data_IF_033631114141
#
_entry.id   IF_033631114141
#
_cell.length_a   1.000
_cell.length_b   1.000
_cell.length_c   1.000
_cell.angle_alpha   90.00
_cell.angle_beta   90.00
_cell.angle_gamma   90.00
#
_symmetry.space_group_name_H-M   'P 1'
#
loop_
_entity.id
_entity.type
_entity.pdbx_description
1 polymer ?
#
# COMPACT_ATOMS: atom_id res chain seq x y z
N UNK A 1 6.99 -0.69 7.03
CA UNK A 1 7.22 -1.44 5.79
C UNK A 1 8.47 -1.63 5.04
N UNK A 2 8.79 -0.15 4.52
CA UNK A 2 10.00 -0.11 3.92
C UNK A 2 11.25 -0.01 4.74
N UNK A 3 11.48 0.44 6.03
CA UNK A 3 12.82 0.58 6.79
C UNK A 3 12.35 -1.00 7.60
N UNK A 4 11.58 -1.85 7.90
CA UNK A 4 11.74 -3.14 8.24
C UNK A 4 12.44 -4.10 7.28
N UNK A 5 11.80 -4.00 5.50
CA UNK A 5 12.50 -4.33 4.90
C UNK A 5 14.10 -4.08 5.01
N UNK A 6 13.86 -2.80 4.45
CA UNK A 6 15.81 -2.26 4.56
C UNK A 6 16.72 -2.84 5.73
N UNK A 7 15.91 -3.02 6.84
CA UNK A 7 16.76 -3.29 7.73
C UNK A 7 17.66 -5.01 7.73
N UNK A 8 16.22 -5.74 7.39
CA UNK A 8 16.36 -7.18 6.78
C UNK A 8 17.84 -7.29 5.98
N UNK A 9 17.18 -6.55 4.86
CA UNK A 9 18.30 -7.00 3.84
C UNK A 9 19.72 -6.65 4.19
N UNK A 10 20.07 -5.21 5.20
CA UNK A 10 21.45 -5.08 5.25
C UNK A 10 21.78 -5.74 6.53
N UNK A 11 21.10 -6.15 7.62
CA UNK A 11 21.71 -6.97 8.03
C UNK A 11 21.69 -8.52 7.85
N UNK A 12 20.93 -8.97 6.56
CA UNK A 12 21.02 -10.31 5.88
C UNK A 12 22.65 -10.34 5.02
N UNK A 13 22.81 -8.93 4.97
CA UNK A 13 24.58 -8.73 4.07
C UNK A 13 25.43 -8.58 4.95
N UNK A 14 25.68 -8.81 6.40
CA UNK A 14 26.13 -9.16 7.22
C UNK A 14 26.57 -7.75 8.40
N UNK A 15 26.12 -6.57 7.91
CA UNK A 15 25.96 -5.27 8.38
C UNK A 15 25.08 -5.22 9.65
N UNK A 16 25.58 -4.60 10.70
CA UNK A 16 25.19 -4.30 11.70
C UNK A 16 24.10 -3.14 11.75
N UNK A 17 22.85 -3.14 11.78
CA UNK A 17 21.57 -2.51 11.96
C UNK A 17 21.06 -1.65 13.37
N UNK A 18 20.92 -0.46 12.96
CA UNK A 18 19.87 0.29 14.65
C UNK A 18 19.05 0.66 13.64
N UNK A 19 17.55 0.22 14.03
CA UNK A 19 16.35 0.92 13.41
C UNK A 19 16.03 1.65 14.36
N UNK A 20 15.43 2.58 14.43
CA UNK A 20 14.93 3.96 15.34
C UNK A 20 13.15 3.84 15.12
N UNK A 21 12.41 3.42 15.85
CA UNK A 21 10.63 3.19 15.99
C UNK A 21 10.51 4.33 16.94
N UNK A 22 9.83 5.46 16.68
CA UNK A 22 9.24 6.30 17.55
C UNK A 22 8.24 5.47 18.06
N UNK A 23 7.31 4.51 18.01
CA UNK A 23 6.04 3.97 18.51
C UNK A 23 6.79 3.15 19.52
N UNK A 24 6.43 2.70 20.48
CA UNK A 24 4.66 3.19 21.24
C UNK A 24 5.08 4.49 21.76
N UNK A 25 6.31 5.55 22.14
CA UNK A 25 6.59 6.44 23.17
C UNK A 25 6.20 7.77 22.10
N UNK A 26 5.44 7.61 21.18
CA UNK A 26 4.97 8.69 20.06
C UNK A 26 3.91 7.67 19.03
N UNK A 27 2.87 7.92 19.19
CA UNK A 27 1.65 7.69 18.72
C UNK A 27 1.65 8.37 17.77
N UNK A 28 0.91 7.97 16.78
CA UNK A 28 0.33 8.33 14.85
C UNK A 28 -1.47 8.32 15.39
N UNK A 29 -2.15 9.41 14.12
CA UNK A 29 -3.30 8.75 14.66
C UNK A 29 -3.63 7.64 13.63
N UNK A 30 -2.97 7.31 12.85
CA UNK A 30 -3.09 6.25 12.40
C UNK A 30 -2.97 4.58 12.89
N UNK A 31 -1.93 4.76 13.43
CA UNK A 31 -1.33 3.65 14.00
C UNK A 31 -2.07 2.91 15.62
N UNK A 32 -2.34 1.71 15.63
CA UNK A 32 -2.65 1.26 16.77
C UNK A 32 -2.00 0.67 17.69
N UNK A 33 -0.73 -0.05 17.52
CA UNK A 33 -0.32 -0.83 18.19
C UNK A 33 1.38 -0.37 17.89
N UNK A 34 2.44 -1.06 18.43
CA UNK A 34 3.98 -0.63 18.86
C UNK A 34 4.43 -1.41 17.96
N UNK A 35 3.67 -2.44 17.14
CA UNK A 35 4.59 -3.61 16.17
C UNK A 35 5.00 -3.01 14.92
N UNK A 36 6.24 -3.15 14.30
CA UNK A 36 6.48 -2.75 13.37
C UNK A 36 6.01 -3.16 11.88
N UNK A 37 5.69 -2.69 10.59
CA UNK A 37 5.20 -3.37 9.16
C UNK A 37 3.68 -3.03 9.86
N UNK A 38 3.48 -2.36 10.82
CA UNK A 38 1.64 -2.05 11.03
C UNK A 38 0.88 -1.59 10.07
N UNK A 39 0.05 -2.29 8.86
CA UNK A 39 -0.27 -1.48 7.88
C UNK A 39 -2.22 -0.74 8.58
N UNK A 40 -1.51 0.66 7.46
CA UNK A 40 -2.13 1.70 8.84
C UNK A 40 -3.94 2.05 7.42
N UNK A 41 -4.08 1.46 6.26
CA UNK A 41 -5.19 1.69 5.57
C UNK A 41 -6.04 0.68 5.02
N UNK A 42 -5.72 -0.29 4.12
CA UNK A 42 -6.58 -1.39 4.00
C UNK A 42 -5.23 -2.70 4.97
N UNK A 43 -5.70 -4.17 4.53
CA UNK A 43 -5.24 -4.84 4.94
C UNK A 43 -4.58 -5.94 3.32
N UNK A 44 -4.94 -5.17 2.15
CA UNK A 44 -4.09 -5.90 1.02
C UNK A 44 -3.19 -4.99 0.69
N UNK A 45 -2.24 -5.76 0.29
CA UNK A 45 -1.04 -6.00 -0.87
C UNK A 45 -1.20 -5.16 -1.54
N UNK A 46 -2.27 -5.72 -2.58
CA UNK A 46 -2.66 -5.56 -3.61
C UNK A 46 -2.74 -6.87 -4.87
N UNK A 47 -3.00 -6.75 -6.27
CA UNK A 47 -3.13 -7.71 -6.45
C UNK A 47 -2.14 -9.15 -6.40
N UNK A 48 -2.04 -10.14 -6.43
CA UNK A 48 -0.76 -11.63 -6.55
C UNK A 48 -1.81 -12.16 -8.09
N UNK A 49 -2.27 -11.46 -8.97
CA UNK A 49 -2.55 -11.94 -10.10
C UNK A 49 -0.70 -11.85 -11.34
N UNK A 50 -0.71 -12.64 -11.82
CA UNK A 50 0.63 -12.47 -12.48
C UNK A 50 0.76 -11.42 -13.68
N UNK A 51 -0.56 -11.35 -14.08
CA UNK A 51 -1.07 -10.41 -15.34
C UNK A 51 -1.09 -8.67 -15.15
N UNK A 52 -0.95 -8.65 -13.22
CA UNK A 52 -0.97 -7.37 -13.15
C UNK A 52 0.32 -6.80 -12.09
N UNK A 53 0.13 -5.60 -12.52
CA UNK A 53 1.48 -4.49 -11.94
C UNK A 53 1.87 -4.59 -10.57
N UNK A 54 0.87 -5.32 -9.82
CA UNK A 54 1.28 -5.56 -8.44
C UNK A 54 1.63 -6.85 -8.29
N UNK A 55 1.07 -7.58 -9.22
CA UNK A 55 1.61 -9.31 -9.10
C UNK A 55 3.13 -9.53 -9.53
N UNK A 56 3.15 -8.84 -10.60
CA UNK A 56 4.68 -8.87 -11.21
C UNK A 56 5.52 -7.80 -10.08
N UNK A 57 5.20 -6.79 -9.29
CA UNK A 57 6.21 -6.42 -8.52
C UNK A 57 6.19 -7.54 -7.39
N UNK A 58 5.52 -8.13 -6.75
CA UNK A 58 5.58 -9.12 -5.67
C UNK A 58 6.11 -10.09 -5.79
N UNK A 59 6.27 -10.90 -7.22
CA UNK A 59 6.93 -11.73 -7.62
C UNK A 59 8.46 -11.55 -8.01
N UNK A 60 8.62 -10.37 -8.11
CA UNK A 60 10.13 -9.57 -8.22
C UNK A 60 10.86 -9.81 -6.29
N UNK A 61 9.78 -8.92 -5.96
CA UNK A 61 10.08 -8.80 -4.50
C UNK A 61 10.73 -10.37 -3.78
N UNK A 62 9.59 -11.14 -4.23
CA UNK A 62 9.88 -12.76 -3.80
C UNK A 62 11.61 -13.56 -4.00
N UNK A 63 11.68 -12.93 -5.58
CA UNK A 63 12.83 -13.24 -6.23
C UNK A 63 14.12 -12.52 -5.37
N UNK A 64 13.64 -11.07 -5.03
CA UNK A 64 15.20 -10.34 -4.27
C UNK A 64 14.41 -11.19 -2.82
N UNK A 65 14.40 -11.82 -2.36
CA UNK A 65 14.39 -12.22 -1.18
C UNK A 65 13.77 -11.79 0.30
N UNK A 66 12.62 -10.87 -0.31
CA UNK A 66 12.13 -9.78 0.51
C UNK A 66 11.43 -10.75 1.73
N UNK A 67 11.49 -10.43 3.02
CA UNK A 67 10.79 -10.87 3.85
C UNK A 67 9.88 -10.52 4.33
N UNK A 68 8.94 -9.32 4.23
CA UNK A 68 7.85 -8.79 4.23
C UNK A 68 7.04 -9.79 3.42
N UNK A 69 7.10 -10.18 1.78
CA UNK A 69 6.49 -10.68 0.87
C UNK A 69 6.39 -12.43 1.74
N UNK A 70 7.53 -12.87 2.35
CA UNK A 70 7.55 -13.98 2.71
C UNK A 70 6.33 -13.72 3.98
N UNK A 71 6.18 -12.90 4.89
CA UNK A 71 5.71 -13.00 6.23
C UNK A 71 4.03 -12.56 5.45
N UNK A 72 3.82 -11.73 4.72
CA UNK A 72 2.41 -11.72 4.06
C UNK A 72 2.05 -12.67 3.79
N UNK A 73 2.66 -13.58 3.08
CA UNK A 73 2.09 -14.88 2.94
C UNK A 73 1.93 -16.16 3.49
N UNK A 74 2.72 -15.83 4.27
CA UNK A 74 2.33 -16.47 5.99
C UNK A 74 0.72 -16.34 6.76
N UNK A 75 0.64 -14.79 6.64
CA UNK A 75 -0.36 -14.26 7.15
C UNK A 75 -1.23 -14.14 6.15
N UNK A 76 -1.56 -14.40 5.12
CA UNK A 76 -2.71 -14.27 4.02
C UNK A 76 -3.93 -14.56 4.51
N UNK A 77 -5.09 -13.69 4.14
CA UNK A 77 -6.41 -13.88 4.46
C UNK A 77 -7.17 -14.26 3.23
N UNK A 78 -8.15 -14.96 2.53
CA UNK A 78 -8.80 -14.81 1.92
C UNK A 78 -9.69 -13.61 1.10
N UNK A 79 -8.84 -13.75 -0.09
CA UNK A 79 -9.06 -12.19 -0.27
C UNK A 79 -9.46 -12.06 -2.04
N UNK A 80 -9.36 -13.41 -2.75
CA UNK A 80 -9.52 -13.64 -4.51
C UNK A 80 -8.36 -13.57 -4.74
N UNK A 81 -8.10 -12.40 -5.85
CA UNK A 81 -6.64 -12.34 -6.65
C UNK A 81 -5.93 -11.41 -5.71
N UNK A 82 -6.13 -10.79 -4.59
CA UNK A 82 -5.68 -9.78 -4.01
C UNK A 82 -4.52 -10.58 -2.94
N UNK A 83 -3.58 -10.16 -2.43
CA UNK A 83 -2.80 -10.56 -1.11
C UNK A 83 -3.30 -9.72 -0.13
N UNK A 84 -4.19 -10.05 1.17
CA UNK A 84 -4.61 -9.78 1.60
C UNK A 84 -4.04 -10.20 3.43
N UNK A 85 -3.54 -9.80 3.99
CA UNK A 85 -3.43 -10.37 5.43
C UNK A 85 -4.02 -9.93 6.96
N UNK A 86 -3.67 -10.72 7.28
CA UNK A 86 -4.21 -10.76 9.08
C UNK A 86 -3.35 -9.83 9.36
N UNK A 87 -3.87 -8.14 9.78
CA UNK A 87 -3.07 -6.83 10.04
C UNK A 87 -2.21 -7.46 11.37
N UNK A 88 -2.61 -8.11 12.36
CA UNK A 88 -1.79 -8.08 13.97
C UNK A 88 -0.77 -9.36 13.80
N UNK A 89 -1.06 -10.15 12.92
CA UNK A 89 -0.28 -11.86 12.95
C UNK A 89 0.80 -10.90 11.59
N UNK A 90 0.72 -10.38 10.71
CA UNK A 90 1.64 -9.90 9.48
C UNK A 90 2.36 -9.04 10.40
N UNK A 91 2.13 -8.28 11.31
CA UNK A 91 3.02 -7.03 12.02
C UNK A 91 3.61 -7.80 13.10
N UNK A 92 3.15 -9.01 14.03
CA UNK A 92 3.77 -9.77 14.77
C UNK A 92 5.12 -10.53 13.75
N UNK A 93 4.65 -11.26 12.89
CA UNK A 93 5.30 -11.86 12.29
C UNK A 93 7.09 -11.26 12.04
N UNK A 94 6.59 -9.77 11.24
CA UNK A 94 7.72 -9.16 10.79
C UNK A 94 8.63 -8.40 12.22
N UNK A 95 7.86 -8.11 12.98
CA UNK A 95 8.72 -7.70 14.30
C UNK A 95 9.46 -8.91 14.65
N UNK A 96 8.68 -9.63 15.14
CA UNK A 96 9.67 -11.34 15.59
C UNK A 96 10.98 -11.56 14.74
N UNK A 97 10.28 -11.42 13.66
CA UNK A 97 12.02 -11.87 12.72
C UNK A 97 12.95 -10.73 12.67
N UNK A 98 12.42 -9.53 13.01
CA UNK A 98 13.62 -8.71 12.99
C UNK A 98 13.91 -8.81 14.55
N UNK A 99 13.39 -8.61 15.75
CA UNK A 99 14.33 -8.80 16.83
C UNK A 99 14.72 -10.15 17.10
N UNK A 100 14.45 -11.21 16.35
CA UNK A 100 15.40 -12.46 16.40
C UNK A 100 16.73 -12.31 15.90
N UNK A 101 16.85 -10.98 14.55
CA UNK A 101 17.98 -11.50 14.03
C UNK A 101 19.05 -10.22 14.32
N UNK A 102 20.37 -11.74 14.86
CA UNK A 102 21.32 -11.10 15.90
C UNK A 102 22.18 -9.51 15.20
N UNK A 103 22.02 -9.35 14.14
CA UNK A 103 22.50 -8.27 13.35
C UNK A 103 21.37 -6.75 13.24
N UNK A 104 20.63 -6.87 13.96
CA UNK A 104 19.43 -5.74 14.29
C UNK A 104 19.13 -5.74 15.27
N UNK A 105 19.13 -4.21 16.06
CA UNK A 105 18.97 -3.11 17.28
C UNK A 105 17.92 -2.99 16.88
N UNK A 106 16.83 -2.91 17.61
CA UNK A 106 15.38 -2.08 17.79
C UNK A 106 15.26 -0.57 19.09
N UNK A 107 16.08 0.48 18.62
CA UNK A 107 15.62 1.25 19.36
C UNK A 107 14.57 2.37 19.00
N UNK A 108 13.62 2.45 20.54
CA UNK A 108 12.53 2.42 20.67
C UNK A 108 12.88 4.59 20.95
N UNK A 109 12.73 5.25 19.91
CA UNK A 109 13.67 6.68 19.79
C UNK A 109 12.41 7.60 18.82
N UNK A 110 12.26 8.85 18.31
CA UNK A 110 12.12 9.15 17.45
C UNK A 110 13.46 9.98 17.41
N UNK A 111 13.49 10.07 16.13
CA UNK A 111 14.83 10.45 15.46
C UNK A 111 14.25 12.10 15.13
N UNK A 112 15.55 13.20 15.71
CA UNK A 112 15.25 14.59 16.23
C UNK A 112 16.00 14.88 14.61
N UNK A 113 17.10 14.19 14.62
CA UNK A 113 18.40 14.49 13.65
C UNK A 113 18.58 13.37 12.69
N UNK A 114 19.04 13.30 11.88
CA UNK A 114 19.54 12.31 10.48
C UNK A 114 21.14 12.08 11.34
N UNK A 115 21.52 11.00 11.46
CA UNK A 115 22.80 10.61 11.98
C UNK A 115 23.69 10.42 10.64
N UNK A 116 25.32 10.51 11.14
CA UNK A 116 26.03 10.57 10.40
C UNK A 116 25.83 9.03 9.53
N UNK A 117 26.50 9.10 8.51
CA UNK A 117 27.55 7.71 8.07
C UNK A 117 25.96 6.91 6.91
N UNK A 118 25.69 5.97 6.55
CA UNK A 118 25.11 5.34 5.69
C UNK A 118 23.78 5.28 6.61
N UNK A 119 22.80 5.57 6.51
CA UNK A 119 21.16 5.93 7.06
C UNK A 119 20.06 5.81 5.67
N UNK A 120 19.34 5.00 6.06
CA UNK A 120 17.97 4.61 5.47
C UNK A 120 16.54 5.37 5.91
N UNK A 121 15.86 6.22 5.28
CA UNK A 121 14.94 7.07 5.81
C UNK A 121 13.65 6.07 5.30
N UNK A 122 12.98 5.84 6.20
CA UNK A 122 12.05 5.17 6.15
C UNK A 122 10.83 5.25 6.75
N UNK A 123 10.01 6.51 7.07
CA UNK A 123 9.82 7.20 8.21
C UNK A 123 7.81 7.17 7.70
N UNK A 124 7.85 6.52 6.55
CA UNK A 124 6.64 6.52 5.77
C UNK A 124 5.31 7.85 5.97
N UNK A 125 4.33 7.76 5.49
CA UNK A 125 3.31 8.64 5.65
C UNK A 125 3.51 9.45 6.74
N UNK A 126 3.50 9.23 7.66
CA UNK A 126 2.92 10.17 9.00
C UNK A 126 4.66 10.13 9.63
N UNK A 127 5.36 10.34 9.16
CA UNK A 127 6.78 11.40 9.63
C UNK A 127 6.23 11.98 10.86
N UNK A 128 7.00 12.03 11.80
CA UNK A 128 7.21 13.33 12.54
C UNK A 128 7.35 14.68 12.37
N UNK A 129 7.04 15.51 12.62
CA UNK A 129 7.18 17.05 12.73
C UNK A 129 8.47 17.55 12.66
N UNK A 130 9.09 16.88 13.66
CA UNK A 130 10.48 17.01 13.90
C UNK A 130 11.30 16.09 12.59
N UNK A 131 11.12 15.20 12.45
CA UNK A 131 11.89 14.35 11.36
C UNK A 131 11.68 15.37 9.88
N UNK A 132 10.54 15.49 9.97
CA UNK A 132 10.10 16.12 8.69
C UNK A 132 10.82 17.58 7.82
N UNK A 133 11.07 18.45 9.63
CA UNK A 133 11.87 19.45 9.40
C UNK A 133 13.10 19.16 9.57
N UNK A 134 14.03 18.24 9.81
CA UNK A 134 14.94 18.08 9.39
C UNK A 134 15.53 17.49 7.99
N UNK A 135 14.29 16.77 6.99
CA UNK A 135 14.43 16.52 5.78
C UNK A 135 14.41 17.89 4.97
N UNK A 136 13.31 18.52 5.11
CA UNK A 136 13.85 20.04 4.36
C UNK A 136 14.89 20.40 5.01
N UNK A 137 15.28 20.85 6.03
CA UNK A 137 16.50 21.30 5.91
C UNK A 137 17.89 20.87 5.25
N UNK A 138 18.12 19.06 5.04
CA UNK A 138 18.90 18.26 4.53
C UNK A 138 18.46 18.28 3.23
N UNK A 139 17.05 18.20 2.53
CA UNK A 139 17.03 18.37 1.38
C UNK A 139 17.22 19.99 0.66
N UNK A 140 16.81 20.66 1.11
CA UNK A 140 16.70 22.12 0.76
C UNK A 140 15.09 22.37 0.01
N UNK A 141 14.24 21.39 0.48
CA UNK A 141 12.74 21.38 -0.43
C UNK A 141 11.80 21.04 0.41
N UNK A 142 10.81 21.95 0.24
CA UNK A 142 9.44 21.56 1.43
C UNK A 142 8.97 20.29 1.08
N UNK A 143 8.00 19.61 1.97
CA UNK A 143 7.76 18.49 1.97
C UNK A 143 6.38 19.12 1.26
N UNK A 144 6.15 17.88 0.40
CA UNK A 144 4.43 18.02 -0.07
C UNK A 144 3.47 16.92 0.46
N UNK A 145 2.14 17.06 0.30
CA UNK A 145 1.15 16.44 1.33
C UNK A 145 -0.01 15.82 0.23
N UNK A 146 -0.51 14.52 0.78
CA UNK A 146 -1.81 14.31 0.33
C UNK A 146 -2.82 13.91 1.20
N UNK A 147 -4.06 13.87 1.17
CA UNK A 147 -4.94 13.08 2.08
C UNK A 147 -5.07 11.92 1.69
N UNK A 148 -5.36 10.91 2.47
CA UNK A 148 -5.98 9.18 2.47
C UNK A 148 -6.75 9.15 3.06
N UNK A 149 -7.59 8.28 3.05
CA UNK A 149 -8.49 8.13 4.26
C UNK A 149 -8.28 6.47 4.36
N UNK A 150 -9.05 5.88 5.26
CA UNK A 150 -9.41 4.45 5.78
C UNK A 150 -10.42 4.34 5.49
N UNK A 151 -10.88 2.73 4.98
CA UNK A 151 -12.24 2.34 5.40
C UNK A 151 -12.49 1.67 6.73
N UNK A 152 -13.84 1.63 7.25
CA UNK A 152 -14.35 0.94 8.34
C UNK A 152 -14.25 -0.33 7.95
N UNK A 153 -13.72 -0.60 9.63
CA UNK A 153 -14.00 -2.56 9.60
C UNK A 153 -15.57 -2.90 10.69
N UNK A 154 -16.00 -3.88 10.09
CA UNK A 154 -17.12 -4.36 11.13
C UNK A 154 -17.10 -5.54 11.31
N UNK A 155 -17.61 -6.11 12.82
CA UNK A 155 -17.50 -6.88 13.44
C UNK A 155 -18.28 -8.36 12.42
N UNK A 156 -17.72 -9.37 12.16
CA UNK A 156 -18.48 -10.46 11.26
C UNK A 156 -20.05 -11.30 12.13
N UNK A 157 -20.00 -10.91 13.44
CA UNK A 157 -20.96 -11.62 13.83
C UNK A 157 -22.54 -10.33 13.94
N UNK A 158 -22.54 -9.53 13.73
CA UNK A 158 -23.22 -8.58 13.21
C UNK A 158 -23.20 -7.89 12.02
N UNK A 159 -23.30 -8.78 11.13
CA UNK A 159 -23.34 -9.01 9.30
C UNK A 159 -24.35 -9.65 9.45
N UNK A 160 -25.44 -9.88 8.86
CA UNK A 160 -27.04 -10.59 8.39
C UNK A 160 -26.46 -11.29 7.65
N UNK A 161 -26.29 -12.28 7.55
CA UNK A 161 -25.67 -13.79 6.87
C UNK A 161 -27.27 -14.11 5.84
N UNK A 162 -28.30 -14.01 6.45
CA UNK A 162 -29.54 -14.18 5.86
C UNK A 162 -29.26 -13.07 4.14
N UNK A 163 -28.92 -11.85 4.64
CA UNK A 163 -29.21 -10.81 3.36
C UNK A 163 -27.78 -10.95 2.38
N UNK A 164 -26.66 -11.03 2.84
CA UNK A 164 -24.86 -11.15 2.46
C UNK A 164 -25.07 -12.55 1.97
N UNK A 165 -24.35 -13.02 0.73
CA UNK A 165 -23.87 -13.60 0.24
C UNK A 165 -22.14 -14.27 -0.16
N UNK A 166 -22.05 -15.09 -0.11
CA UNK A 166 -20.52 -15.11 -0.14
C UNK A 166 -20.29 -15.90 -2.02
N UNK A 167 -19.14 -15.24 -2.33
CA UNK A 167 -19.02 -15.07 -3.85
C UNK A 167 -17.74 -14.31 -3.69
N UNK A 168 -16.42 -14.57 -4.76
CA UNK A 168 -15.29 -14.05 -5.59
C UNK A 168 -16.18 -13.45 -7.44
N UNK A 169 -15.50 -12.19 -7.39
CA UNK A 169 -15.98 -11.85 -8.75
C UNK A 169 -15.24 -12.78 -9.95
N UNK A 170 -15.86 -13.26 -10.55
CA UNK A 170 -15.79 -14.47 -11.67
C UNK A 170 -15.40 -15.76 -11.44
N UNK A 171 -15.49 -16.40 -10.08
CA UNK A 171 -14.76 -17.28 -9.42
C UNK A 171 -13.66 -17.29 -9.05
N UNK A 172 -12.75 -15.95 -9.22
CA UNK A 172 -11.49 -15.76 -8.48
C UNK A 172 -11.39 -15.49 -7.30
N UNK A 173 -11.44 -16.59 -6.77
CA UNK A 173 -11.45 -17.33 -5.10
C UNK A 173 -10.37 -17.67 -5.09
N UNK A 174 -10.03 -18.12 -3.76
CA UNK A 174 -8.91 -19.41 -2.88
C UNK A 174 -10.14 -20.52 -2.01
N UNK A 175 -11.21 -19.95 -1.95
CA UNK A 175 -12.27 -21.22 -1.56
C UNK A 175 -12.97 -20.95 -2.50
N UNK A 176 -14.27 -22.51 -2.58
CA UNK A 176 -14.74 -22.46 -3.63
C UNK A 176 -16.48 -21.64 -3.52
N UNK A 177 -16.44 -21.72 -2.10
CA UNK A 177 -17.76 -20.40 -1.84
C UNK A 177 -17.17 -19.08 -1.98
N UNK A 178 -15.95 -18.84 -2.65
CA UNK A 178 -15.97 -17.39 -2.62
C UNK A 178 -15.54 -16.51 -1.31
N UNK A 179 -14.33 -15.83 -1.52
CA UNK A 179 -13.47 -14.96 -0.58
C UNK A 179 -14.30 -13.81 0.33
N UNK A 180 -15.32 -13.21 -0.43
CA UNK A 180 -15.71 -11.81 -0.07
C UNK A 180 -17.59 -12.14 0.27
N UNK A 181 -17.93 -11.91 1.33
CA UNK A 181 -19.03 -11.22 1.51
C UNK A 181 -19.55 -9.98 0.68
N UNK A 182 -21.29 -10.54 0.16
CA UNK A 182 -21.64 -9.57 -1.03
C UNK A 182 -22.50 -8.74 0.03
N UNK A 183 -22.62 -7.60 0.05
CA UNK A 183 -23.97 -6.89 0.46
C UNK A 183 -24.56 -6.54 -0.98
N UNK A 184 -25.71 -7.03 -1.17
CA UNK A 184 -26.19 -7.22 -2.67
C UNK A 184 -27.31 -5.60 -2.77
N UNK A 185 -27.44 -4.68 -3.72
CA UNK A 185 -28.55 -3.44 -3.50
C UNK A 185 -29.05 -3.75 -5.32
N UNK A 186 -30.84 -3.23 -4.54
CA UNK A 186 -31.14 -2.75 -5.58
C UNK A 186 -31.60 -1.57 -5.98
N UNK A 187 -31.56 -1.16 -7.19
CA UNK A 187 -31.59 0.53 -7.85
C UNK A 187 -32.09 1.74 -6.10
N UNK A 188 -32.96 0.89 -5.45
CA UNK A 188 -33.76 2.06 -4.85
C UNK A 188 -33.02 2.13 -3.38
N UNK A 189 -32.27 0.96 -2.57
CA UNK A 189 -31.71 0.83 -1.92
C UNK A 189 -29.93 1.96 -2.29
N UNK A 190 -29.83 1.52 -3.67
CA UNK A 190 -28.69 2.31 -3.98
C UNK A 190 -28.63 3.98 -3.81
N UNK A 191 -30.23 4.06 -4.91
CA UNK A 191 -30.24 5.67 -4.86
C UNK A 191 -30.31 6.44 -3.50
N UNK A 192 -31.07 5.49 -2.83
CA UNK A 192 -31.12 6.17 -1.14
C UNK A 192 -29.98 6.02 -0.24
N UNK A 193 -28.82 5.57 -0.29
CA UNK A 193 -27.59 5.49 0.09
C UNK A 193 -26.98 6.36 -0.29
N UNK A 194 -26.93 6.40 -1.76
CA UNK A 194 -25.75 7.95 -2.39
C UNK A 194 -26.29 9.11 -1.78
N UNK A 195 -27.97 9.32 -1.60
CA UNK A 195 -28.50 10.65 -1.34
C UNK A 195 -28.33 10.60 0.28
N UNK A 196 -27.91 9.45 1.03
CA UNK A 196 -27.54 9.66 2.28
C UNK A 196 -26.42 10.23 2.51
N UNK A 197 -25.37 9.11 1.72
CA UNK A 197 -23.92 9.59 1.90
C UNK A 197 -23.95 11.15 1.38
N UNK A 198 -24.24 11.87 0.33
CA UNK A 198 -24.14 12.94 -0.12
C UNK A 198 -24.01 13.92 0.79
N UNK A 199 -25.26 13.36 1.68
CA UNK A 199 -26.50 14.54 2.54
C UNK A 199 -25.31 14.75 4.11
N UNK A 200 -24.44 13.29 4.29
CA UNK A 200 -23.83 13.08 5.46
C UNK A 200 -22.95 14.01 5.90
N UNK A 201 -22.74 14.73 7.06
CA UNK A 201 -22.08 15.31 7.49
C UNK A 201 -20.29 14.94 7.72
N UNK A 202 -19.39 15.53 7.24
CA UNK A 202 -17.75 15.36 6.92
C UNK A 202 -17.12 16.04 8.50
N UNK A 203 -16.25 15.29 8.45
CA UNK A 203 -15.16 16.33 9.97
C UNK A 203 -14.45 17.44 9.07
N UNK A 204 -14.45 18.52 9.90
CA UNK A 204 -14.09 19.63 9.09
C UNK A 204 -12.37 19.28 8.65
N UNK A 205 -12.26 19.66 7.64
CA UNK A 205 -10.43 19.83 7.40
C UNK A 205 -9.96 20.98 8.45
N UNK A 206 -8.91 20.50 9.35
CA UNK A 206 -8.55 21.55 10.08
C UNK A 206 -7.81 22.51 9.50
N UNK A 207 -7.32 23.73 10.66
CA UNK A 207 -7.30 25.06 10.08
C UNK A 207 -5.79 24.63 9.51
N UNK A 208 -4.94 24.29 9.78
CA UNK A 208 -3.30 23.86 8.69
C UNK A 208 -3.32 23.73 7.47
N UNK A 209 -4.95 23.17 7.26
CA UNK A 209 -5.39 22.61 5.83
C UNK A 209 -5.44 24.12 5.08
N UNK A 210 -5.48 25.01 5.13
CA UNK A 210 -5.35 26.81 4.74
C UNK A 210 -3.85 26.56 4.49
N UNK A 211 -3.09 26.63 5.24
CA UNK A 211 -1.43 26.29 4.58
C UNK A 211 -1.47 25.68 3.28
N UNK A 212 -2.30 24.38 3.25
CA UNK A 212 -1.81 23.44 1.80
C UNK A 212 -2.16 24.27 0.96
N UNK A 213 -3.20 25.10 0.73
CA UNK A 213 -4.01 25.82 -0.39
C UNK A 213 -2.94 27.18 -0.44
N UNK A 214 -1.43 27.32 0.00
CA UNK A 214 -0.47 28.20 -0.19
C UNK A 214 0.56 27.49 -0.83
N UNK A 215 0.87 26.12 -0.81
CA UNK A 215 1.84 25.47 -0.90
C UNK A 215 1.63 23.90 -1.58
N UNK A 216 0.58 23.27 -1.83
CA UNK A 216 0.88 22.00 -2.17
C UNK A 216 0.42 21.92 -3.65
N UNK A 217 1.27 21.47 -4.25
CA UNK A 217 1.06 21.69 -6.10
C UNK A 217 0.87 20.16 -6.10
N UNK A 218 0.27 19.51 -5.63
CA UNK A 218 -0.81 17.99 -5.64
C UNK A 218 -2.16 18.35 -6.34
N UNK A 219 -1.94 18.68 -7.94
CA UNK A 219 -3.37 19.41 -8.54
C UNK A 219 -4.56 19.40 -8.03
N UNK A 220 -5.78 20.08 -8.96
CA UNK A 220 -6.91 20.55 -8.18
C UNK A 220 -7.15 19.61 -7.46
N UNK A 221 -7.21 18.13 -6.79
CA UNK A 221 -7.89 17.65 -6.35
C UNK A 221 -7.04 17.17 -5.05
N UNK A 222 -7.55 17.43 -3.53
CA UNK A 222 -7.16 17.82 -2.45
C UNK A 222 -6.86 16.21 -1.86
N UNK A 223 -7.22 15.22 -2.82
CA UNK A 223 -6.74 13.59 -2.18
C UNK A 223 -6.08 12.58 -3.44
N UNK A 224 -5.76 11.93 -3.17
CA UNK A 224 -5.00 10.83 -3.91
C UNK A 224 -6.27 10.04 -4.58
N UNK A 225 -5.84 9.92 -5.80
CA UNK A 225 -7.03 9.69 -6.95
C UNK A 225 -7.18 8.27 -6.43
N UNK A 226 -6.24 7.39 -6.14
CA UNK A 226 -6.65 6.11 -5.87
C UNK A 226 -7.51 5.63 -4.25
N UNK A 227 -6.88 6.75 -3.48
CA UNK A 227 -7.74 6.66 -2.14
C UNK A 227 -9.01 7.64 -1.96
N UNK A 228 -9.60 8.19 -3.03
CA UNK A 228 -10.39 9.01 -2.85
C UNK A 228 -11.57 8.33 -1.81
N UNK A 229 -11.71 9.58 -0.81
CA UNK A 229 -13.42 8.82 -0.06
C UNK A 229 -14.41 8.75 -0.67
N UNK A 230 -15.34 8.04 -0.30
CA UNK A 230 -16.58 7.55 -1.30
C UNK A 230 -17.04 8.46 -1.44
N UNK A 231 -17.49 9.16 -0.55
CA UNK A 231 -18.21 10.49 -0.86
C UNK A 231 -18.23 11.56 -2.04
N UNK A 232 -16.68 11.88 -2.17
CA UNK A 232 -16.31 12.35 -2.95
C UNK A 232 -16.37 11.16 -4.19
N UNK A 233 -16.30 10.47 -4.45
CA UNK A 233 -16.47 9.29 -5.33
C UNK A 233 -18.19 9.67 -6.14
N UNK A 234 -18.61 9.47 -5.08
CA UNK A 234 -20.19 9.79 -5.30
C UNK A 234 -20.61 11.35 -5.71
N UNK A 235 -19.93 12.05 -5.50
CA UNK A 235 -20.41 13.11 -5.77
C UNK A 235 -19.70 13.62 -7.61
N UNK A 236 -19.30 12.49 -8.47
CA UNK A 236 -19.03 12.31 -9.41
C UNK A 236 -19.96 12.16 -10.68
N UNK A 237 -21.11 11.46 -9.70
CA UNK A 237 -22.10 11.27 -10.71
C UNK A 237 -23.02 10.52 -10.30
N UNK A 238 -24.68 9.94 -10.57
CA UNK A 238 -25.54 9.32 -9.95
C UNK A 238 -25.16 7.97 -9.89
N UNK A 239 -24.22 7.49 -10.57
CA UNK A 239 -23.91 6.41 -11.09
C UNK A 239 -22.72 5.93 -10.59
N UNK A 240 -21.59 7.06 -10.71
CA UNK A 240 -20.11 6.68 -10.29
C UNK A 240 -19.92 5.14 -9.87
N UNK A 241 -20.47 5.08 -8.15
CA UNK A 241 -20.36 4.41 -7.55
C UNK A 241 -20.29 2.47 -7.91
N UNK A 242 -21.47 2.89 -8.60
CA UNK A 242 -22.22 1.34 -9.45
C UNK A 242 -21.12 1.01 -10.51
N UNK A 243 -20.22 1.88 -10.84
CA UNK A 243 -19.30 1.36 -12.09
C UNK A 243 -18.18 1.52 -11.37
N UNK A 244 -18.32 2.36 -10.37
CA UNK A 244 -16.61 2.02 -9.28
C UNK A 244 -16.46 0.92 -8.38
N UNK A 245 -16.37 1.42 -6.90
CA UNK A 245 -16.04 0.70 -6.42
C UNK A 245 -17.40 -0.54 -5.87
N UNK A 246 -18.64 -0.42 -6.24
CA UNK A 246 -19.81 -1.16 -5.90
C UNK A 246 -20.37 -1.83 -7.16
N UNK A 247 -19.43 -1.70 -8.07
CA UNK A 247 -19.98 -2.50 -9.40
C UNK A 247 -20.29 -3.97 -9.34
N UNK A 248 -21.31 -4.49 -9.92
CA UNK A 248 -21.63 -5.81 -9.49
C UNK A 248 -21.55 -6.87 -10.36
N UNK A 249 -20.97 -6.14 -11.21
CA UNK A 249 -19.96 -7.08 -12.47
C UNK A 249 -18.92 -8.41 -11.87
N UNK A 250 -19.76 -9.67 -12.43
CA UNK A 250 -18.96 -10.99 -11.94
C UNK A 250 -19.49 -11.20 -10.94
N UNK A 251 -20.80 -10.95 -10.53
CA UNK A 251 -21.53 -11.11 -9.28
C UNK A 251 -23.10 -11.58 -9.61
N UNK A 252 -22.95 -12.62 -8.81
CA UNK A 252 -24.79 -13.20 -8.69
C UNK A 252 -25.42 -13.62 -7.69
N UNK A 253 -26.79 -12.63 -7.19
CA UNK A 253 -26.94 -13.30 -5.78
C UNK A 253 -28.22 -14.28 -6.45
N UNK A 254 -27.09 -15.29 -5.27
CA UNK A 254 -28.08 -16.79 -5.31
C UNK A 254 -29.29 -16.57 -4.90
N UNK A 255 -29.78 -15.66 -4.34
CA UNK A 255 -31.31 -15.87 -4.10
C UNK A 255 -32.09 -15.55 -4.73
N UNK A 256 -31.95 -14.30 -6.05
CA UNK A 256 -32.48 -13.58 -6.76
C UNK A 256 -32.34 -14.31 -7.82
N UNK A 257 -31.50 -14.91 -8.12
CA UNK A 257 -30.58 -15.67 -8.93
C UNK A 257 -30.35 -14.63 -10.61
N UNK A 258 -30.21 -13.47 -9.81
CA UNK A 258 -29.53 -11.94 -10.95
C UNK A 258 -28.78 -11.00 -10.27
N UNK A 259 -27.89 -10.50 -10.97
CA UNK A 259 -27.01 -9.68 -11.15
C UNK A 259 -27.79 -8.52 -9.82
N UNK A 260 -27.43 -7.76 -8.86
CA UNK A 260 -27.66 -6.61 -8.29
C UNK A 260 -27.42 -5.73 -8.77
N UNK A 261 -28.01 -4.25 -8.48
CA UNK A 261 -27.26 -2.89 -8.99
C UNK A 261 -26.33 -2.23 -8.83
N UNK A 262 -26.21 -2.58 -7.61
CA UNK A 262 -24.40 -2.33 -6.85
C UNK A 262 -24.48 -3.72 -5.66
N UNK A 263 -23.26 -3.94 -5.19
CA UNK A 263 -22.77 -4.36 -4.31
C UNK A 263 -21.43 -4.12 -3.24
N UNK A 264 -22.20 -4.07 -2.20
CA UNK A 264 -20.68 -4.06 -1.62
C UNK A 264 -20.34 -4.82 -1.08
N UNK A 265 -18.35 -4.89 -1.17
CA UNK A 265 -18.16 -6.38 -0.82
C UNK A 265 -17.14 -5.73 0.75
N UNK A 266 -17.57 -6.88 1.09
CA UNK A 266 -16.30 -6.70 2.60
C UNK A 266 -15.41 -8.16 2.82
N UNK A 267 -14.58 -7.71 2.93
CA UNK A 267 -13.08 -8.17 3.00
C UNK A 267 -12.63 -8.94 4.35
N UNK A 268 -12.63 -9.90 4.34
CA UNK A 268 -11.78 -10.59 5.62
C UNK A 268 -10.72 -9.81 6.02
N UNK A 269 -10.04 -9.34 7.46
CA UNK A 269 -9.22 -8.81 7.77
C UNK A 269 -8.68 -9.09 8.75
N UNK A 270 -8.78 -10.47 9.79
CA UNK A 270 -7.95 -11.60 10.25
C UNK A 270 -8.44 -12.52 10.11
N UNK A 271 -7.47 -13.66 10.42
CA UNK A 271 -7.31 -15.24 10.54
C UNK A 271 -8.60 -16.01 11.10
N UNK A 272 -9.30 -15.09 12.22
CA UNK A 272 -10.33 -15.87 12.63
C UNK A 272 -11.79 -15.50 11.76
N UNK A 273 -11.80 -14.70 10.74
CA UNK A 273 -12.93 -14.11 9.96
C UNK A 273 -13.29 -13.49 10.68
N UNK A 274 -13.61 -13.15 12.10
CA UNK A 274 -14.06 -12.02 13.31
C UNK A 274 -14.25 -10.80 12.55
N UNK A 275 -13.80 -10.39 11.84
CA UNK A 275 -13.47 -8.81 11.62
C UNK A 275 -13.62 -8.89 9.85
N UNK A 276 -14.22 -7.90 8.97
CA UNK A 276 -14.49 -7.38 8.13
C UNK A 276 -13.98 -5.99 7.24
N UNK A 277 -13.46 -5.83 6.24
CA UNK A 277 -13.26 -4.16 6.08
C UNK A 277 -14.09 -3.70 4.99
N UNK A 278 -14.94 -2.36 4.78
CA UNK A 278 -15.49 -2.20 3.52
C UNK A 278 -14.58 -1.87 2.46
N UNK A 279 -14.96 -2.78 1.29
CA UNK A 279 -13.89 -2.31 0.34
C UNK A 279 -14.15 -1.07 -0.55
N UNK A 280 -13.89 -0.45 -0.57
CA UNK A 280 -13.89 0.98 -1.43
C UNK A 280 -14.45 1.91 -0.23
N UNK A 281 -14.74 2.01 0.90
CA UNK A 281 -15.54 2.62 1.59
C UNK A 281 -14.82 3.88 2.51
N UNK A 282 -13.24 4.31 1.85
CA UNK A 282 -12.58 5.08 2.62
C UNK A 282 -13.10 6.29 2.69
N UNK A 283 -13.26 6.95 3.73
CA UNK A 283 -14.71 8.15 3.99
C UNK A 283 -13.83 9.04 5.14
N UNK A 284 -14.19 10.49 5.04
CA UNK A 284 -14.25 11.76 5.67
C UNK A 284 -15.22 11.36 6.66
N UNK A 285 -16.49 11.09 6.25
CA UNK A 285 -17.92 10.82 7.20
C UNK A 285 -17.14 11.05 9.14
N UNK A 286 -17.92 11.88 9.49
CA UNK A 286 -18.27 12.07 11.09
C UNK A 286 -18.56 10.12 11.72
N UNK A 287 -18.40 9.58 12.29
CA UNK A 287 -17.97 8.90 13.02
C UNK A 287 -19.91 8.29 13.04
N UNK A 288 -20.97 9.17 13.69
CA UNK A 288 -22.10 9.05 13.99
C UNK A 288 -22.74 9.04 12.36
N UNK A 289 -22.26 9.51 11.25
CA UNK A 289 -22.82 9.51 10.00
C UNK A 289 -22.55 8.15 9.32
N UNK A 290 -20.68 7.88 9.55
CA UNK A 290 -20.33 6.25 9.02
C UNK A 290 -21.64 5.46 9.68
N UNK A 291 -21.64 5.35 11.02
CA UNK A 291 -22.92 4.13 11.39
C UNK A 291 -24.03 4.19 10.92
N UNK A 292 -24.92 5.54 10.12
CA UNK A 292 -26.04 5.87 10.19
C UNK A 292 -26.34 5.26 8.69
N UNK A 293 -24.90 5.80 7.77
CA UNK A 293 -24.95 6.24 6.04
C UNK A 293 -24.51 4.12 5.80
N UNK A 294 -23.29 3.71 6.72
CA UNK A 294 -23.02 2.08 5.96
C UNK A 294 -24.51 1.46 7.02
N UNK A 295 -25.40 1.54 7.36
CA UNK A 295 -26.22 0.62 8.23
C UNK A 295 -27.19 0.50 6.97
N UNK A 296 -27.31 1.33 6.16
CA UNK A 296 -28.08 1.40 5.18
C UNK A 296 -27.66 0.02 4.22
N UNK A 297 -26.65 0.02 3.97
CA UNK A 297 -26.44 -1.46 3.18
C UNK A 297 -26.54 -2.57 3.60
N UNK A 298 -27.63 -2.87 2.78
CA UNK A 298 -28.41 -4.53 2.86
C UNK A 298 -27.19 -5.51 3.82
N UNK A 299 -27.75 -6.19 4.61
CA UNK A 299 -27.09 -6.59 5.70
C UNK A 299 -25.99 -6.40 6.65
N UNK A 300 -26.51 -4.48 6.80
CA UNK A 300 -25.49 -3.90 7.74
C UNK A 300 -25.94 -3.07 8.79
N UNK A 301 -27.52 -3.59 8.55
CA UNK A 301 -28.57 -2.46 9.57
C UNK A 301 -28.05 -3.00 11.10
N UNK A 302 -27.71 -3.95 11.12
CA UNK A 302 -27.43 -4.30 12.85
C UNK A 302 -25.28 -4.07 12.91
N UNK A 303 -24.51 -3.47 11.86
CA UNK A 303 -23.45 -3.52 11.89
C UNK A 303 -22.82 -3.00 12.98
N UNK A 304 -21.92 -3.68 13.44
CA UNK A 304 -20.57 -2.85 14.53
C UNK A 304 -20.00 -2.49 14.10
N UNK A 305 -19.09 -1.53 14.45
CA UNK A 305 -17.82 -1.02 13.67
C UNK A 305 -16.78 -1.15 14.49
N UNK A 306 -15.94 -2.31 14.86
CA UNK A 306 -14.33 -2.33 14.93
C UNK A 306 -13.69 -0.96 15.15
N UNK A 307 -13.82 -0.98 13.72
CA UNK A 307 -12.74 0.46 13.34
C UNK A 307 -13.95 1.48 12.29
N UNK A 308 -13.95 2.90 12.65
CA UNK A 308 -14.04 3.72 11.73
C UNK A 308 -13.29 4.07 10.87
N UNK A 309 -13.62 4.79 9.67
CA UNK A 309 -13.07 4.93 8.56
C UNK A 309 -12.91 6.59 8.99
N UNK A 310 -11.54 7.00 8.80
CA UNK A 310 -10.49 8.43 9.30
C UNK A 310 -9.23 8.58 7.94
N UNK A 311 -9.53 10.08 8.00
CA UNK A 311 -8.74 10.79 6.78
C UNK A 311 -7.74 11.28 7.78
N UNK A 312 -6.19 10.74 6.73
CA UNK A 312 -4.96 11.16 7.41
C UNK A 312 -4.05 12.01 6.31
N UNK A 313 -3.39 13.06 6.59
CA UNK A 313 -2.35 13.86 6.26
C UNK A 313 -1.42 12.83 6.26
N UNK A 314 -0.90 12.53 4.92
CA UNK A 314 0.53 12.24 4.44
C UNK A 314 1.65 13.04 4.01
N UNK A 315 2.07 12.18 4.32
CA UNK A 315 3.88 13.36 3.65
C UNK A 315 4.92 13.02 2.86
N UNK A 316 4.97 13.08 1.55
CA UNK A 316 5.93 13.03 1.06
C UNK A 316 6.94 14.15 0.36
N UNK A 317 8.14 13.59 -0.15
CA UNK A 317 9.06 14.80 -0.60
C UNK A 317 8.76 14.92 -2.21
N UNK A 318 9.32 15.95 -2.65
CA UNK A 318 9.62 15.82 -4.38
C UNK A 318 10.64 15.12 -4.74
N UNK A 319 10.72 13.93 -4.40
CA UNK A 319 12.04 13.17 -5.07
C UNK A 319 12.28 13.21 -6.25
N UNK A 320 11.51 13.60 -7.40
CA UNK A 320 12.18 13.66 -8.57
C UNK A 320 13.96 14.90 -8.64
N UNK A 321 13.70 16.26 -7.72
CA UNK A 321 14.54 16.45 -7.52
C UNK A 321 15.69 16.41 -6.88
N UNK A 322 15.37 15.30 -5.68
CA UNK A 322 16.01 14.77 -4.80
C UNK A 322 17.04 13.36 -4.63
N UNK A 323 16.04 12.47 -5.64
CA UNK A 323 16.65 10.95 -5.26
C UNK A 323 17.56 10.44 -6.93
N UNK A 324 18.60 10.07 -6.71
CA UNK A 324 18.86 9.14 -7.83
C UNK A 324 17.66 7.52 -7.68
N UNK A 325 17.98 7.11 -8.90
CA UNK A 325 17.16 5.91 -9.61
C UNK A 325 17.81 4.72 -8.20
N UNK A 326 18.49 4.89 -7.49
CA UNK A 326 19.02 3.81 -6.14
C UNK A 326 18.65 4.08 -5.12
N UNK A 327 17.78 5.27 -5.06
CA UNK A 327 17.12 5.80 -3.88
C UNK A 327 18.34 6.81 -2.86
N UNK A 328 19.13 7.06 -3.50
CA UNK A 328 20.12 7.87 -2.62
C UNK A 328 19.97 9.17 -3.15
N UNK A 329 20.07 9.90 -1.70
CA UNK A 329 19.85 11.85 -1.87
C UNK A 329 21.07 12.03 -2.59
N UNK A 330 20.71 12.52 -3.72
CA UNK A 330 21.84 13.69 -4.73
C UNK A 330 22.85 14.59 -3.92
N UNK A 331 22.30 14.96 -2.73
CA UNK A 331 23.30 16.10 -2.02
C UNK A 331 24.05 15.11 -1.03
N UNK A 332 23.66 14.08 -0.44
CA UNK A 332 24.84 13.44 0.34
C UNK A 332 24.78 12.20 -0.04
N UNK A 333 26.25 11.58 -0.12
CA UNK A 333 26.38 10.12 -0.19
C UNK A 333 25.72 9.04 1.04
N UNK A 334 25.09 8.27 1.21
CA UNK A 334 25.11 7.25 1.95
C UNK A 334 24.02 7.27 2.64
N UNK A 335 23.06 8.64 2.07
CA UNK A 335 21.61 8.71 2.74
C UNK A 335 20.85 8.37 1.69
N UNK A 336 19.76 7.34 2.19
CA UNK A 336 19.12 6.38 1.62
C UNK A 336 17.45 7.04 1.79
N UNK A 337 16.91 7.64 0.76
CA UNK A 337 15.09 7.48 1.32
C UNK A 337 14.54 6.14 1.03
N UNK A 338 13.07 5.81 1.51
CA UNK A 338 12.31 4.65 1.20
C UNK A 338 10.72 4.64 1.23
N UNK A 339 10.35 4.15 0.51
CA UNK A 339 8.57 3.94 0.98
C UNK A 339 7.97 5.18 0.73
N UNK A 340 6.77 5.42 1.36
CA UNK A 340 5.97 6.61 0.92
C UNK A 340 6.54 7.78 0.81
N UNK A 341 7.36 8.14 2.09
CA UNK A 341 8.12 9.47 1.69
C UNK A 341 8.53 9.75 0.10
N UNK A 342 9.27 8.93 -0.35
CA UNK A 342 9.60 9.08 -2.02
C UNK A 342 8.67 9.23 -2.90
N UNK A 343 7.40 8.86 -2.51
CA UNK A 343 6.09 9.28 -3.42
C UNK A 343 6.25 7.98 -4.06
N UNK A 344 6.32 6.86 -3.62
CA UNK A 344 6.32 5.23 -4.00
C UNK A 344 4.97 4.95 -2.97
N UNK A 345 3.39 4.86 -3.88
CA UNK A 345 2.81 4.68 -3.32
C UNK A 345 1.79 3.10 -3.04
N UNK A 346 1.31 2.59 -1.82
CA UNK A 346 1.46 1.05 -2.29
C UNK A 346 1.98 0.53 -1.11
N UNK A 347 1.73 -0.80 -0.55
CA UNK A 347 2.63 -1.34 0.42
C UNK A 347 3.60 -2.36 -0.51
N UNK A 348 3.23 -3.08 -1.59
CA UNK A 348 4.71 -3.81 -2.41
C UNK A 348 5.66 -2.41 -2.78
N UNK A 349 5.00 -1.39 -3.29
CA UNK A 349 6.20 -0.11 -3.63
C UNK A 349 6.63 0.15 -2.47
N UNK A 350 6.43 0.17 -1.38
CA UNK A 350 7.08 0.46 -0.35
C UNK A 350 7.97 -0.67 0.30
N UNK A 351 7.43 -1.76 0.27
CA UNK A 351 8.29 -2.69 0.50
C UNK A 351 9.79 -2.72 -0.24
N UNK A 352 9.72 -2.46 -1.64
CA UNK A 352 10.42 -2.75 -2.79
C UNK A 352 11.06 -1.55 -2.67
N UNK A 353 10.88 -0.41 -2.43
CA UNK A 353 12.11 0.52 -2.44
C UNK A 353 12.72 0.25 -1.29
N UNK A 354 12.13 0.15 0.02
CA UNK A 354 12.91 -0.79 1.48
C UNK A 354 13.89 -1.72 1.21
N UNK A 355 13.65 -2.65 0.11
CA UNK A 355 14.49 -3.48 0.49
C UNK A 355 15.79 -3.36 -0.78
N UNK A 356 15.38 -2.46 -1.70
CA UNK A 356 16.64 -1.92 -2.57
C UNK A 356 17.43 -0.53 -1.70
N UNK A 357 16.97 -0.16 -0.78
CA UNK A 357 17.39 1.08 -0.05
C UNK A 357 18.33 0.21 0.77
N UNK A 358 17.86 -0.84 1.57
CA UNK A 358 18.70 -1.84 2.09
C UNK A 358 19.98 -2.37 1.18
N UNK A 359 19.63 -2.80 0.74
CA UNK A 359 20.95 -3.70 -0.38
C UNK A 359 21.69 -2.50 -0.67
N UNK A 360 21.26 -1.38 -1.11
CA UNK A 360 22.20 -0.50 -1.50
C UNK A 360 23.12 0.27 -0.06
N UNK A 361 22.51 0.29 0.80
CA UNK A 361 23.25 0.60 2.49
C UNK A 361 23.91 -0.51 2.71
N UNK A 362 23.91 -1.18 2.44
CA UNK A 362 24.76 -2.90 2.31
C UNK A 362 26.08 -2.46 1.57
N UNK A 363 25.85 -2.47 0.08
CA UNK A 363 26.53 -2.29 -0.99
C UNK A 363 27.28 -0.83 -0.56
N UNK A 364 26.95 0.34 0.19
CA UNK A 364 27.35 1.99 0.11
C UNK A 364 28.85 1.31 1.33
N UNK A 365 27.92 0.32 2.72
CA UNK A 365 29.29 -0.08 3.82
C UNK A 365 30.50 -0.72 3.21
N UNK A 366 29.94 -1.86 2.04
CA UNK A 366 31.03 -2.29 1.56
C UNK A 366 32.22 -1.54 0.38
N UNK A 367 31.74 -0.33 0.38
CA UNK A 367 32.40 0.55 -0.61
C UNK A 367 31.91 0.23 -2.12
N UNK A 368 31.27 -0.62 -2.36
CA UNK A 368 30.14 -0.86 -3.93
C UNK A 368 29.34 0.41 -4.27
N UNK A 369 29.26 0.70 -5.53
CA UNK A 369 28.41 1.37 -6.45
C UNK A 369 26.64 1.04 -5.66
N UNK A 370 26.11 1.92 -5.69
CA UNK A 370 24.79 1.32 -5.27
C UNK A 370 24.13 0.88 -6.43
N UNK A 371 23.60 -0.28 -6.43
CA UNK A 371 22.68 -0.66 -7.20
C UNK A 371 21.43 0.01 -7.65
N UNK A 372 20.92 0.49 -9.23
CA UNK A 372 20.09 0.87 -10.04
C UNK A 372 19.20 -0.91 -10.80
N UNK A 373 18.14 -0.67 -10.52
CA UNK A 373 16.94 -2.09 -11.16
C UNK A 373 17.11 -1.62 -12.74
N UNK A 374 16.72 -2.70 -13.10
CA UNK A 374 16.49 -2.09 -14.94
C UNK A 374 14.90 -1.37 -14.99
N UNK A 375 14.85 -0.37 -15.63
CA UNK A 375 13.61 0.05 -16.24
C UNK A 375 12.69 -0.58 -16.23
N UNK A 376 12.90 -1.97 -16.93
CA UNK A 376 11.57 -3.13 -17.32
C UNK A 376 11.38 -3.44 -16.05
N UNK A 377 11.99 -3.77 -15.10
CA UNK A 377 10.97 -4.64 -13.78
C UNK A 377 9.99 -3.75 -13.41
N UNK A 378 9.26 -4.19 -12.26
CA UNK A 378 8.45 -2.81 -12.12
C UNK A 378 9.24 -2.10 -10.90
N UNK A 379 9.41 -2.44 -9.83
CA UNK A 379 10.41 -1.79 -8.81
C UNK A 379 11.25 -1.03 -9.34
N UNK A 380 12.38 -1.22 -10.50
CA UNK A 380 12.91 -0.42 -11.25
C UNK A 380 12.65 1.11 -12.06
N UNK A 381 11.58 0.69 -12.67
CA UNK A 381 10.30 1.53 -12.98
C UNK A 381 9.37 2.22 -12.04
N UNK A 382 8.91 1.95 -11.46
CA UNK A 382 8.58 2.77 -9.74
C UNK A 382 10.03 3.97 -8.96
N UNK A 383 11.48 3.09 -9.13
CA UNK A 383 12.82 4.14 -8.51
C UNK A 383 12.73 5.18 -9.31
N UNK A 384 12.88 4.87 -11.09
CA UNK A 384 13.08 5.81 -11.98
C UNK A 384 12.05 6.97 -11.75
N UNK A 385 10.63 6.38 -11.92
CA UNK A 385 9.95 7.57 -11.63
C UNK A 385 10.05 8.93 -10.14
N UNK A 386 10.19 8.60 -9.58
CA UNK A 386 10.15 8.68 -8.10
C UNK A 386 11.60 9.75 -8.05
N UNK A 387 12.96 9.33 -9.11
CA UNK A 387 13.97 9.99 -9.27
C UNK A 387 14.04 10.90 -10.50
N UNK A 388 13.13 10.56 -11.38
CA UNK A 388 13.50 11.37 -13.29
C UNK A 388 11.62 11.98 -13.15
N UNK A 389 10.47 11.38 -12.85
CA UNK A 389 9.57 12.53 -12.94
C UNK A 389 9.84 13.65 -13.08
N UNK A 390 9.02 14.44 -13.87
CA UNK A 390 8.82 15.75 -13.76
C UNK A 390 8.15 17.00 -12.68
N UNK A 391 8.60 17.21 -11.83
CA UNK A 391 8.96 17.76 -10.66
C UNK A 391 7.91 18.16 -10.81
N UNK A 392 7.27 19.30 -11.69
CA UNK A 392 6.28 20.37 -11.26
C UNK A 392 4.80 19.81 -10.98
N UNK A 393 4.87 18.42 -11.70
CA UNK A 393 3.30 17.64 -11.28
C UNK A 393 4.01 16.32 -10.83
N UNK A 394 4.70 16.23 -10.23
CA UNK A 394 4.93 14.97 -9.30
C UNK A 394 4.03 14.95 -8.31
N UNK A 395 3.60 13.57 -8.31
CA UNK A 395 2.55 12.52 -7.52
C UNK A 395 3.07 11.31 -7.31
N UNK A 396 2.15 11.04 -6.29
CA UNK A 396 2.38 9.68 -5.79
C UNK A 396 1.92 8.51 -6.59
N UNK A 397 3.02 7.59 -6.91
CA UNK A 397 3.05 6.48 -7.75
C UNK A 397 2.54 4.81 -7.32
N UNK A 398 1.74 4.59 -7.97
CA UNK A 398 1.94 2.92 -7.55
C UNK A 398 2.09 2.08 -8.54
N UNK A 399 2.58 0.47 -8.49
CA UNK A 399 2.75 -0.04 -9.36
C UNK A 399 1.29 -0.06 -10.39
N UNK A 400 1.95 0.10 -11.83
CA UNK A 400 1.38 0.02 -12.61
C UNK A 400 1.89 -0.13 -14.46
N UNK A 401 1.55 -0.76 -15.21
CA UNK A 401 2.27 -0.93 -16.01
C UNK A 401 2.32 0.28 -17.15
N UNK A 402 1.90 2.10 -17.25
CA UNK A 402 1.85 2.76 -17.65
C UNK A 402 3.28 3.48 -17.53
N UNK A 403 3.99 3.13 -16.51
CA UNK A 403 5.32 3.03 -16.16
C UNK A 403 6.61 2.50 -16.57
N UNK A 404 6.41 1.29 -17.15
CA UNK A 404 7.50 0.67 -17.85
C UNK A 404 7.18 1.38 -19.13
N UNK A 405 8.90 1.09 -19.67
CA UNK A 405 8.91 1.51 -21.10
C UNK A 405 8.25 0.59 -22.07
N UNK A 406 8.03 0.91 -23.09
CA UNK A 406 6.90 0.43 -24.40
C UNK A 406 7.63 -1.01 -24.89
N UNK A 407 6.43 -1.72 -25.13
CA UNK A 407 7.51 -3.09 -25.62
C UNK A 407 8.04 -2.64 -27.24
N UNK A 408 9.37 -2.86 -27.67
CA UNK A 408 9.89 -2.15 -28.72
C UNK A 408 9.15 -3.01 -30.20
N UNK A 409 8.49 -4.17 -30.26
CA UNK A 409 8.15 -4.72 -31.14
C UNK A 409 6.91 -5.89 -30.58
N UNK A 410 5.43 -5.37 -30.62
CA UNK A 410 4.37 -5.82 -30.24
C UNK A 410 3.07 -5.73 -31.73
N UNK A 411 3.70 -7.20 -32.18
CA UNK A 411 2.40 -7.62 -32.99
C UNK A 411 1.36 -7.25 -32.38
N UNK A 412 -0.26 -7.72 -32.80
CA UNK A 412 -1.52 -7.51 -32.64
C UNK A 412 -1.86 -8.21 -31.11
N UNK A 413 -1.16 -8.01 -30.11
CA UNK A 413 -1.24 -8.02 -28.91
C UNK A 413 -2.40 -7.67 -28.26
N UNK A 414 -3.55 -8.14 -27.36
CA UNK A 414 -4.19 -7.76 -26.57
C UNK A 414 -3.32 -6.99 -25.22
N UNK A 415 -5.11 -6.98 -24.60
CA UNK A 415 -4.40 -6.35 -23.02
C UNK A 415 -3.47 -7.41 -22.49
N UNK A 416 -4.09 -8.44 -22.28
CA UNK A 416 -3.21 -9.73 -21.62
C UNK A 416 -1.96 -9.88 -22.07
N UNK A 417 -1.87 -9.97 -23.66
CA UNK A 417 -0.72 -10.25 -23.85
C UNK A 417 0.21 -9.27 -23.86
N UNK A 418 -0.28 -8.47 -23.93
CA UNK A 418 0.92 -7.51 -23.88
C UNK A 418 1.24 -6.91 -22.24
N UNK A 419 0.41 -7.55 -21.17
CA UNK A 419 0.81 -7.59 -19.80
C UNK A 419 1.67 -8.63 -19.41
N UNK A 420 1.91 -10.00 -20.13
CA UNK A 420 2.71 -10.63 -19.94
C UNK A 420 3.62 -10.78 -20.72
N UNK A 421 4.07 -10.06 -22.28
CA UNK A 421 5.15 -9.65 -22.41
C UNK A 421 5.95 -8.95 -21.41
N UNK A 422 5.39 -7.96 -21.42
CA UNK A 422 5.77 -6.74 -19.67
C UNK A 422 6.48 -7.67 -18.84
N UNK A 423 6.20 -8.46 -18.40
CA UNK A 423 6.06 -9.02 -16.96
C UNK A 423 7.37 -9.86 -17.40
N UNK A 424 6.92 -11.21 -18.34
CA UNK A 424 8.26 -11.63 -18.85
C UNK A 424 9.98 -11.37 -19.01
N UNK A 425 9.74 -9.46 -19.76
CA UNK A 425 10.80 -9.17 -20.22
C UNK A 425 11.55 -8.93 -18.76
N UNK A 426 10.89 -7.90 -17.62
CA UNK A 426 10.95 -7.59 -16.22
C UNK A 426 11.96 -8.49 -15.54
N UNK A 427 10.90 -10.14 -15.96
CA UNK A 427 11.34 -11.12 -15.09
C UNK A 427 12.95 -11.28 -15.68
N UNK A 428 13.30 -11.41 -17.01
CA UNK A 428 14.40 -11.71 -17.86
C UNK A 428 15.38 -10.52 -17.32
N UNK A 429 15.04 -9.34 -17.22
CA UNK A 429 16.11 -8.44 -16.90
C UNK A 429 16.63 -8.34 -15.48
N UNK A 430 15.45 -8.83 -14.59
CA UNK A 430 15.66 -9.37 -13.36
C UNK A 430 17.10 -9.87 -13.37
N UNK A 431 16.29 -11.70 -13.87
CA UNK A 431 17.21 -12.17 -13.74
C UNK A 431 18.92 -12.35 -14.08
N UNK A 432 19.39 -10.71 -15.29
CA UNK A 432 20.00 -10.85 -16.19
C UNK A 432 20.74 -10.05 -15.00
N UNK A 433 20.76 -9.38 -14.21
CA UNK A 433 20.99 -8.50 -13.13
C UNK A 433 22.57 -9.04 -12.27
N UNK A 434 23.25 -8.61 -12.38
CA UNK A 434 24.65 -9.08 -11.62
C UNK A 434 24.55 -8.07 -10.43
N UNK A 435 23.96 -9.92 -9.52
CA UNK A 435 23.98 -8.97 -7.80
C UNK A 435 25.00 -8.87 -7.24
N UNK A 436 26.23 -9.61 -7.38
CA UNK A 436 27.48 -10.19 -6.86
C UNK A 436 27.65 -11.30 -6.37
N UNK A 437 28.38 -11.61 -6.05
CA UNK A 437 28.13 -13.24 -5.34
C UNK A 437 27.29 -13.10 -3.54
N UNK A 438 27.62 -12.03 -3.01
CA UNK A 438 26.42 -12.20 -1.51
C UNK A 438 24.90 -12.04 -1.75
N UNK A 439 24.58 -11.57 -3.01
CA UNK A 439 23.44 -11.00 -3.32
C UNK A 439 22.60 -12.86 -3.78
N UNK A 440 23.95 -12.98 -5.05
CA UNK A 440 23.04 -14.63 -5.72
C UNK A 440 23.25 -15.72 -4.72
N UNK A 441 23.38 -15.77 -3.54
CA UNK A 441 23.37 -16.90 -2.73
C UNK A 441 22.56 -17.13 -1.77
N UNK A 442 21.24 -16.39 -1.88
CA UNK A 442 20.39 -16.16 -1.18
C UNK A 442 18.94 -16.29 -2.00
N UNK A 443 19.57 -16.09 -3.85
CA UNK A 443 17.91 -15.71 -4.43
C UNK A 443 18.03 -17.53 -4.77
N UNK A 444 19.09 -18.28 -4.68
CA UNK A 444 19.25 -20.12 -5.27
C UNK A 444 18.26 -20.26 -4.30
N UNK A 445 17.50 -20.14 -3.09
CA UNK A 445 16.88 -21.48 -2.50
C UNK A 445 15.08 -21.55 -2.16
N UNK A 446 14.53 -21.43 -2.95
CA UNK A 446 13.26 -21.83 -2.88
C UNK A 446 13.60 -22.80 -1.47
N UNK A 447 13.05 -22.33 -0.54
CA UNK A 447 12.67 -23.56 0.46
C UNK A 447 11.49 -24.57 0.43
N UNK A 448 12.13 -25.84 -0.29
CA UNK A 448 11.67 -26.95 0.02
C UNK A 448 11.14 -27.57 1.35
N UNK A 449 9.98 -27.35 1.80
CA UNK A 449 9.51 -27.58 3.01
C UNK A 449 8.41 -28.63 2.61
N UNK A 450 9.30 -30.22 2.76
CA UNK A 450 8.33 -31.25 2.84
C UNK A 450 7.32 -31.16 3.97
#
# INVERSE_FOLDING_TARGET
>A
LAGSEAAWQAAERGHRVVVYEMRPGRSTGAHIGGGLAELVCSNSLGSQLPDRASGMLLAELEQLGSLLAECARYTAVPAGGALAVDRQAFSDCVTRRLLEHPGIELVREEVKRIPEGVVVIASGPLTSERLAAELMRVSGEENLYFFDAISPIVEAGSVDRSIVFRDSRYGRGLSEQGDYLNCPMSRAEYEQFVEALLGAERIPLRSFESAIQAGVRAGADRYFEACLPIEILAERGERSLAYGPLRPVGLMDPRSRSRPYAVVQLRQDDLAGSLYNLVGFQTNLKFPEQRRVFRMXPGLQSAQFARYGQMHRNTFLNSPXLLRASLEIRSRSGLLLAGQITGVEGYLGNIGTGLLAGMNAARLMDGEPALVLPSETMLGALCNYVSQADSGSFQPMKANFGILPPLSSVGKLDRRGRARAMVERGAAALQALDLGSKDELRIATPGVTT
#
